data_IF_917575368332
#
_entry.id   IF_917575368332
#
_cell.length_a   1.000
_cell.length_b   1.000
_cell.length_c   1.000
_cell.angle_alpha   90.00
_cell.angle_beta   90.00
_cell.angle_gamma   90.00
#
_symmetry.space_group_name_H-M   'P 1'
#
loop_
_entity.id
_entity.type
_entity.pdbx_description
1 polymer ?
#
# COMPACT_ATOMS: atom_id res chain seq x y z
N UNK A 1 -27.99 30.12 -9.36
CA UNK A 1 -27.64 28.79 -8.92
C UNK A 1 -27.61 28.84 -7.57
N UNK A 2 -28.76 28.31 -5.66
CA UNK A 2 -29.14 28.63 -5.06
C UNK A 2 -28.12 28.09 -4.35
N UNK A 3 -27.39 28.40 -3.14
CA UNK A 3 -26.55 27.79 -2.14
C UNK A 3 -26.43 26.59 -2.00
N UNK A 4 -27.94 25.64 -1.97
CA UNK A 4 -28.44 24.68 -1.80
C UNK A 4 -27.76 23.85 -2.58
N UNK A 5 -27.72 24.60 -4.15
CA UNK A 5 -27.77 23.06 -5.23
C UNK A 5 -26.24 23.21 -5.28
N UNK A 6 -25.36 23.99 -5.11
CA UNK A 6 -23.92 24.00 -5.02
C UNK A 6 -23.77 23.10 -3.62
N UNK A 7 -24.05 22.87 -2.65
CA UNK A 7 -24.03 21.99 -1.25
C UNK A 7 -23.76 20.59 -2.46
N UNK A 8 -25.14 20.61 -2.28
CA UNK A 8 -25.67 19.14 -3.14
C UNK A 8 -24.60 18.24 -3.76
N UNK A 9 -24.29 19.58 -5.02
CA UNK A 9 -23.64 19.04 -6.08
C UNK A 9 -21.91 18.44 -5.66
N UNK A 10 -21.37 19.32 -4.41
CA UNK A 10 -20.06 19.16 -3.77
C UNK A 10 -20.16 17.75 -3.20
N UNK A 11 -20.80 17.31 -2.83
CA UNK A 11 -21.53 16.06 -1.48
C UNK A 11 -21.53 15.11 -2.87
N UNK A 12 -22.01 15.08 -3.92
CA UNK A 12 -22.08 14.01 -4.82
C UNK A 12 -20.67 14.04 -5.58
N UNK A 13 -19.93 15.09 -5.85
CA UNK A 13 -18.60 14.83 -6.34
C UNK A 13 -17.70 14.14 -5.17
N UNK A 14 -17.56 14.81 -4.11
CA UNK A 14 -16.99 13.68 -3.17
C UNK A 14 -17.51 12.21 -3.31
N UNK A 15 -18.88 11.83 -3.25
CA UNK A 15 -18.77 10.57 -2.88
C UNK A 15 -18.56 9.99 -4.57
N UNK A 16 -18.42 10.73 -5.83
CA UNK A 16 -17.59 10.27 -6.85
C UNK A 16 -16.57 9.10 -7.13
N UNK A 17 -15.76 10.41 -6.02
CA UNK A 17 -14.38 10.88 -6.00
C UNK A 17 -13.95 8.97 -5.66
N UNK A 18 -14.67 9.49 -3.84
CA UNK A 18 -14.91 8.23 -3.03
C UNK A 18 -15.30 6.84 -4.06
N UNK A 19 -15.64 6.86 -4.47
CA UNK A 19 -16.57 5.97 -5.27
C UNK A 19 -15.16 5.10 -6.37
N UNK A 20 -14.76 6.25 -7.08
CA UNK A 20 -13.38 5.70 -8.14
C UNK A 20 -12.40 5.14 -7.34
N UNK A 21 -11.74 5.90 -6.08
CA UNK A 21 -10.66 5.15 -5.35
C UNK A 21 -10.52 3.70 -4.90
N UNK A 22 -12.55 3.00 -4.59
CA UNK A 22 -12.76 1.93 -4.03
C UNK A 22 -12.90 1.13 -5.85
N UNK A 23 -13.28 1.21 -6.32
CA UNK A 23 -12.78 1.10 -7.83
C UNK A 23 -11.39 0.23 -8.10
N UNK A 24 -10.80 1.52 -8.08
CA UNK A 24 -9.10 1.18 -8.25
C UNK A 24 -8.76 0.00 -7.23
N UNK A 25 -8.81 0.57 -6.08
CA UNK A 25 -8.33 -0.27 -5.06
C UNK A 25 -8.79 -2.29 -4.93
N UNK A 26 -10.42 -2.16 -5.35
CA UNK A 26 -10.56 -3.45 -5.82
C UNK A 26 -9.79 -4.41 -7.02
N UNK A 27 -9.54 -3.37 -7.92
CA UNK A 27 -8.66 -3.72 -9.22
C UNK A 27 -7.06 -3.96 -9.00
N UNK A 28 -6.69 -3.41 -8.29
CA UNK A 28 -5.35 -3.31 -7.50
C UNK A 28 -5.29 -4.90 -6.64
N UNK A 29 -5.96 -4.78 -5.67
CA UNK A 29 -6.42 -5.99 -5.01
C UNK A 29 -6.50 -7.48 -5.69
N UNK A 30 -7.34 -7.04 -6.80
CA UNK A 30 -7.46 -8.41 -8.15
C UNK A 30 -6.13 -8.43 -8.38
N UNK A 31 -5.56 -7.53 -8.89
CA UNK A 31 -4.16 -7.92 -9.71
C UNK A 31 -3.08 -8.37 -8.78
N UNK A 32 -2.99 -8.35 -7.73
CA UNK A 32 -2.30 -8.81 -6.57
C UNK A 32 -2.46 -10.20 -6.54
N UNK A 33 -3.45 -10.66 -5.65
CA UNK A 33 -4.06 -11.76 -5.77
C UNK A 33 -3.53 -13.00 -6.89
N UNK A 34 -3.79 -12.44 -8.21
CA UNK A 34 -3.77 -13.23 -9.56
C UNK A 34 -2.48 -13.04 -9.45
N UNK A 35 -1.23 -12.39 -8.96
CA UNK A 35 0.20 -12.44 -9.00
C UNK A 35 0.21 -12.85 -7.60
N UNK A 36 -0.04 -13.32 -6.74
CA UNK A 36 0.42 -13.71 -5.53
C UNK A 36 -0.27 -15.71 -5.81
N UNK A 37 -1.28 -16.04 -6.40
CA UNK A 37 -1.61 -17.19 -7.08
C UNK A 37 -0.88 -18.00 -8.11
N UNK A 38 -0.37 -16.60 -8.58
CA UNK A 38 0.40 -17.58 -10.18
C UNK A 38 1.63 -17.69 -9.73
N UNK A 39 2.15 -16.98 -9.03
CA UNK A 39 3.81 -17.17 -7.81
C UNK A 39 3.65 -18.68 -7.19
N UNK A 40 2.54 -19.04 -6.38
CA UNK A 40 2.17 -20.23 -5.69
C UNK A 40 2.35 -21.29 -6.70
N UNK A 41 1.60 -21.27 -7.57
CA UNK A 41 1.16 -22.28 -8.69
C UNK A 41 2.69 -22.54 -8.95
N UNK A 42 3.70 -21.50 -9.49
CA UNK A 42 5.20 -22.15 -10.06
C UNK A 42 5.68 -22.67 -8.81
N UNK A 43 5.43 -21.82 -7.36
CA UNK A 43 6.36 -22.58 -6.14
C UNK A 43 5.80 -23.97 -6.13
N UNK A 44 4.82 -24.40 -6.37
CA UNK A 44 3.87 -25.21 -5.72
C UNK A 44 4.58 -26.99 -7.01
N UNK A 45 4.81 -26.16 -8.38
CA UNK A 45 5.23 -26.48 -9.16
C UNK A 45 6.81 -27.01 -9.03
N UNK A 46 7.49 -26.28 -8.96
CA UNK A 46 8.98 -26.34 -8.40
C UNK A 46 8.98 -27.64 -7.72
N UNK A 47 8.43 -27.00 -6.37
CA UNK A 47 8.50 -28.15 -5.18
C UNK A 47 8.47 -29.32 -4.98
N UNK A 48 6.99 -29.89 -5.86
CA UNK A 48 6.59 -31.46 -6.30
C UNK A 48 7.71 -31.78 -7.42
N UNK A 49 7.95 -30.99 -8.15
CA UNK A 49 9.43 -31.93 -9.11
C UNK A 49 10.75 -31.82 -8.50
N UNK A 50 10.80 -31.21 -7.17
CA UNK A 50 12.11 -31.45 -6.64
C UNK A 50 11.90 -32.48 -5.53
N UNK A 51 10.68 -32.77 -4.96
CA UNK A 51 10.20 -33.87 -4.23
C UNK A 51 10.12 -35.62 -5.21
N UNK A 52 9.76 -34.84 -6.11
CA UNK A 52 9.57 -36.36 -7.21
C UNK A 52 10.90 -37.07 -7.56
N UNK A 53 11.41 -36.29 -8.20
CA UNK A 53 12.69 -36.36 -8.57
C UNK A 53 14.14 -35.93 -8.91
N UNK A 54 14.25 -35.18 -7.17
CA UNK A 54 15.11 -34.01 -7.03
C UNK A 54 16.12 -33.67 -7.79
N UNK A 55 14.97 -32.74 -8.93
CA UNK A 55 15.48 -31.96 -10.23
C UNK A 55 14.80 -30.54 -9.49
N UNK A 56 15.80 -29.86 -10.39
CA UNK A 56 14.83 -28.28 -9.85
C UNK A 56 15.25 -27.65 -11.53
N UNK A 57 13.98 -27.84 -12.48
CA UNK A 57 14.01 -27.72 -13.58
C UNK A 57 14.77 -25.95 -14.13
N UNK A 58 15.66 -25.74 -14.81
CA UNK A 58 16.66 -24.44 -15.25
C UNK A 58 15.14 -23.60 -15.76
N UNK A 59 14.42 -23.54 -16.08
CA UNK A 59 13.62 -22.58 -16.78
C UNK A 59 12.17 -22.44 -15.97
N UNK A 60 12.31 -23.19 -14.47
CA UNK A 60 11.41 -23.17 -13.58
C UNK A 60 11.82 -22.13 -12.66
N UNK A 61 13.55 -22.90 -12.36
CA UNK A 61 14.13 -21.99 -11.42
C UNK A 61 14.38 -20.65 -12.07
N UNK A 62 14.63 -19.87 -13.39
CA UNK A 62 14.88 -18.54 -13.87
C UNK A 62 13.30 -17.99 -13.82
N UNK A 63 12.21 -18.58 -13.80
CA UNK A 63 10.56 -18.12 -13.68
C UNK A 63 10.96 -17.70 -11.84
N UNK A 64 11.16 -18.65 -11.14
CA UNK A 64 11.09 -18.07 -9.72
C UNK A 64 12.19 -17.00 -9.28
N UNK A 65 13.09 -17.22 -9.62
CA UNK A 65 14.22 -16.24 -9.51
C UNK A 65 13.88 -14.57 -9.62
N UNK A 66 13.26 -14.46 -11.15
CA UNK A 66 12.59 -13.25 -11.66
C UNK A 66 11.36 -12.74 -10.64
N UNK A 67 10.57 -13.74 -10.12
CA UNK A 67 9.60 -13.04 -9.41
C UNK A 67 9.89 -12.81 -7.66
N UNK A 68 10.53 -13.53 -7.12
CA UNK A 68 10.85 -14.00 -5.45
C UNK A 68 11.30 -12.32 -5.20
N UNK A 69 12.23 -11.43 -5.50
CA UNK A 69 11.88 -9.97 -4.70
C UNK A 69 10.82 -9.37 -5.16
N UNK A 70 9.39 -9.71 -6.09
CA UNK A 70 8.03 -9.07 -6.28
C UNK A 70 7.24 -9.71 -5.34
N UNK A 71 7.67 -10.84 -5.09
CA UNK A 71 6.38 -11.69 -3.93
C UNK A 71 7.05 -11.34 -2.49
N UNK A 72 8.23 -11.10 -2.04
CA UNK A 72 8.81 -11.14 -1.22
C UNK A 72 8.70 -9.55 -0.67
N UNK A 73 8.50 -8.75 -1.30
CA UNK A 73 7.86 -7.15 -1.50
C UNK A 73 6.35 -7.34 -0.79
N UNK A 74 5.73 -8.49 -1.99
CA UNK A 74 4.29 -8.23 -2.00
C UNK A 74 3.80 -8.98 -0.81
N UNK A 75 4.60 -9.58 0.21
CA UNK A 75 3.97 -10.29 1.69
C UNK A 75 4.34 -9.15 2.67
N UNK A 76 6.05 -8.50 2.52
CA UNK A 76 6.03 -7.82 3.20
C UNK A 76 6.17 -8.32 4.83
N UNK A 77 5.94 -8.48 5.79
CA UNK A 77 6.07 -8.82 6.65
C UNK A 77 5.64 -10.30 7.08
N UNK A 78 4.73 -10.95 6.32
CA UNK A 78 3.87 -12.16 5.76
C UNK A 78 5.53 -13.38 5.54
N UNK A 79 6.55 -12.72 4.78
CA UNK A 79 7.49 -13.27 3.81
C UNK A 79 8.23 -13.46 4.78
N UNK A 80 8.33 -12.86 5.69
CA UNK A 80 10.12 -12.46 6.81
C UNK A 80 9.82 -13.68 8.25
N UNK A 81 10.60 -14.37 8.25
CA UNK A 81 10.87 -15.26 9.78
C UNK A 81 11.60 -13.93 10.19
N UNK A 82 11.02 -13.39 11.63
CA UNK A 82 11.33 -12.50 12.38
C UNK A 82 12.76 -12.75 13.19
N UNK A 83 12.95 -14.35 14.01
CA UNK A 83 13.85 -15.03 14.57
C UNK A 83 13.86 -16.28 13.67
N UNK A 84 14.71 -16.63 12.96
CA UNK A 84 14.89 -17.87 12.17
C UNK A 84 16.57 -18.38 13.16
N UNK A 85 16.22 -19.85 13.55
CA UNK A 85 17.67 -20.59 14.00
C UNK A 85 17.63 -21.73 13.06
N UNK A 86 18.90 -21.77 12.39
CA UNK A 86 19.69 -22.62 11.49
C UNK A 86 21.05 -22.94 12.21
N UNK A 87 21.17 -24.20 12.71
CA UNK A 87 22.43 -25.07 12.83
C UNK A 87 23.01 -23.74 14.19
N UNK A 88 22.13 -23.93 14.96
CA UNK A 88 22.46 -22.48 16.15
C UNK A 88 22.51 -21.37 15.79
N UNK A 89 23.09 -21.21 14.39
CA UNK A 89 22.90 -19.52 14.24
C UNK A 89 22.02 -18.43 14.13
N UNK A 90 21.68 -17.65 14.59
CA UNK A 90 20.19 -16.47 14.74
C UNK A 90 20.44 -15.81 13.60
N UNK A 91 19.30 -15.62 12.71
CA UNK A 91 19.13 -14.73 11.89
C UNK A 91 17.73 -14.02 12.05
N UNK A 92 18.14 -12.62 12.03
CA UNK A 92 16.88 -11.56 12.11
C UNK A 92 16.02 -11.60 10.98
N UNK A 93 14.76 -11.00 10.57
CA UNK A 93 14.48 -10.84 9.17
C UNK A 93 14.46 -11.46 8.03
N UNK A 94 14.50 -13.13 8.14
CA UNK A 94 14.92 -13.98 7.37
C UNK A 94 14.11 -13.96 6.31
N UNK A 95 14.33 -13.55 4.83
CA UNK A 95 13.50 -13.36 3.96
C UNK A 95 13.27 -15.35 3.07
N UNK A 96 11.84 -15.34 3.47
CA UNK A 96 11.78 -17.08 3.33
C UNK A 96 11.73 -17.66 1.82
N UNK A 97 11.98 -16.60 1.05
CA UNK A 97 11.22 -16.74 -0.38
C UNK A 97 12.71 -16.78 -1.56
N UNK A 98 13.28 -16.28 -0.92
CA UNK A 98 14.44 -15.88 -1.60
C UNK A 98 15.73 -17.02 -1.23
N UNK A 99 15.60 -17.67 -0.02
CA UNK A 99 16.03 -18.51 1.15
C UNK A 99 16.11 -19.74 0.41
N UNK A 100 14.66 -20.22 0.08
CA UNK A 100 14.22 -21.64 0.42
C UNK A 100 15.11 -22.40 -1.34
N UNK A 101 14.58 -21.40 -2.13
CA UNK A 101 15.24 -21.75 -3.40
C UNK A 101 17.14 -22.34 -3.06
N UNK A 102 17.82 -21.62 -2.38
CA UNK A 102 19.15 -21.83 -1.97
C UNK A 102 19.12 -22.90 -1.40
N UNK A 103 18.30 -22.79 -0.12
CA UNK A 103 18.29 -24.59 0.26
C UNK A 103 18.00 -25.71 -0.83
N UNK A 104 17.10 -25.88 -1.55
CA UNK A 104 16.78 -26.77 -2.67
C UNK A 104 17.74 -27.28 -3.61
N UNK A 105 18.64 -26.04 -4.23
CA UNK A 105 19.71 -26.52 -4.77
C UNK A 105 20.70 -26.94 -3.61
N UNK A 106 20.86 -26.36 -2.64
CA UNK A 106 21.88 -27.50 -1.57
C UNK A 106 22.33 -28.73 -1.54
N UNK A 107 20.72 -29.60 -1.76
CA UNK A 107 20.44 -30.84 -1.46
C UNK A 107 21.34 -31.88 -2.56
N UNK A 108 21.31 -31.45 -3.73
CA UNK A 108 22.11 -32.26 -4.52
C UNK A 108 23.47 -31.91 -4.34
N UNK A 109 23.83 -31.27 -3.46
CA UNK A 109 25.52 -31.04 -3.05
C UNK A 109 25.59 -32.10 -2.23
N UNK A 110 25.09 -31.95 -1.22
CA UNK A 110 24.75 -32.49 0.62
C UNK A 110 24.47 -33.79 0.54
N UNK A 111 23.59 -34.48 -0.18
CA UNK A 111 23.40 -36.23 -0.41
C UNK A 111 22.39 -36.16 0.35
N UNK A 112 21.62 -37.04 1.01
CA UNK A 112 20.32 -37.82 1.48
C UNK A 112 20.57 -37.49 3.25
N UNK A 113 21.03 -36.34 3.50
CA UNK A 113 21.34 -35.95 4.94
C UNK A 113 19.47 -35.75 5.35
N UNK A 114 19.12 -36.73 6.47
CA UNK A 114 17.84 -36.90 6.34
C UNK A 114 17.03 -35.74 7.53
N UNK A 115 18.12 -35.09 8.03
CA UNK A 115 17.84 -33.74 8.88
C UNK A 115 17.38 -32.60 8.08
N UNK A 116 18.54 -32.06 6.70
CA UNK A 116 18.24 -31.26 6.19
C UNK A 116 17.12 -31.16 5.53
N UNK A 117 16.85 -32.48 4.78
CA UNK A 117 15.39 -32.65 3.89
C UNK A 117 14.17 -32.21 4.96
N UNK A 118 14.67 -32.49 6.45
CA UNK A 118 12.99 -31.97 6.99
C UNK A 118 13.16 -30.59 7.27
N UNK A 119 14.28 -29.88 7.76
CA UNK A 119 14.36 -28.89 7.68
C UNK A 119 13.97 -27.66 6.41
N UNK A 120 14.20 -28.38 5.07
CA UNK A 120 13.33 -27.47 4.11
C UNK A 120 11.74 -27.85 3.81
N UNK A 121 11.48 -29.31 4.50
CA UNK A 121 10.05 -29.33 4.33
C UNK A 121 9.12 -28.60 5.37
N UNK A 122 10.25 -28.07 6.44
CA UNK A 122 9.36 -27.28 7.20
C UNK A 122 9.37 -26.10 6.32
N UNK A 123 10.67 -25.02 5.80
CA UNK A 123 10.43 -23.99 5.56
C UNK A 123 9.66 -24.17 4.55
N UNK A 124 9.47 -25.12 3.57
CA UNK A 124 8.56 -24.93 2.17
C UNK A 124 7.10 -25.26 2.63
N UNK A 125 6.95 -25.45 3.81
CA UNK A 125 5.55 -25.27 4.79
C UNK A 125 4.92 -24.20 4.98
N UNK A 126 6.25 -23.49 5.95
CA UNK A 126 5.90 -21.74 6.05
C UNK A 126 5.80 -20.80 4.60
N UNK A 127 6.68 -21.34 3.53
CA UNK A 127 6.25 -20.54 2.46
C UNK A 127 4.48 -21.00 2.47
N UNK A 128 4.15 -22.32 2.31
CA UNK A 128 2.96 -22.34 1.19
C UNK A 128 1.56 -21.83 2.19
N UNK A 129 1.90 -21.63 3.59
CA UNK A 129 1.08 -21.24 4.52
C UNK A 129 1.47 -19.36 4.60
N UNK A 130 2.10 -18.74 4.33
CA UNK A 130 2.42 -17.47 4.26
C UNK A 130 1.74 -16.99 3.24
N UNK A 131 1.89 -17.60 2.16
CA UNK A 131 1.06 -17.39 0.38
C UNK A 131 -0.51 -17.58 0.98
N UNK A 132 -0.67 -18.54 1.50
CA UNK A 132 -2.26 -19.26 1.73
C UNK A 132 -2.55 -17.75 2.39
N UNK A 133 -2.42 -17.83 3.69
CA UNK A 133 -2.51 -16.63 4.28
C UNK A 133 -2.69 -15.39 4.01
N UNK A 134 -1.86 -14.54 2.85
CA UNK A 134 -1.71 -13.71 2.39
C UNK A 134 -2.72 -13.33 1.04
N UNK A 135 -2.86 -14.48 0.50
CA UNK A 135 -4.15 -14.91 -0.81
C UNK A 135 -5.33 -15.06 0.30
N UNK A 136 -5.53 -15.42 1.49
CA UNK A 136 -7.02 -15.29 2.55
C UNK A 136 -6.92 -14.26 2.57
N UNK A 137 -6.29 -13.49 3.32
CA UNK A 137 -6.06 -11.76 3.60
C UNK A 137 -6.45 -10.91 2.63
N UNK A 138 -6.15 -11.52 1.16
CA UNK A 138 -6.54 -10.45 -0.13
C UNK A 138 -8.23 -10.84 -0.09
N UNK A 139 -8.67 -11.66 -0.16
CA UNK A 139 -9.85 -12.27 -0.52
C UNK A 139 -11.02 -11.27 0.62
N UNK A 140 -10.57 -11.04 2.12
CA UNK A 140 -10.98 -10.75 2.70
C UNK A 140 -11.30 -9.27 2.99
N UNK A 141 -10.07 -8.56 2.45
CA UNK A 141 -10.33 -7.50 1.94
C UNK A 141 -10.89 -6.93 1.19
N UNK A 142 -10.59 -7.45 -0.21
CA UNK A 142 -11.68 -7.23 -1.56
C UNK A 142 -13.51 -7.58 -1.23
N UNK A 143 -13.47 -8.77 -0.07
CA UNK A 143 -15.10 -8.38 0.00
C UNK A 143 -15.74 -7.41 0.76
N UNK A 144 -14.32 -7.31 1.91
CA UNK A 144 -14.77 -5.72 2.40
C UNK A 144 -15.12 -4.59 1.69
N UNK A 145 -14.50 -4.58 0.90
CA UNK A 145 -13.98 -3.21 0.23
C UNK A 145 -14.99 -3.08 -1.33
N UNK A 146 -15.90 -4.40 -1.40
CA UNK A 146 -16.38 -4.52 -2.70
C UNK A 146 -17.97 -4.62 -1.90
N UNK A 147 -18.34 -4.71 -0.65
CA UNK A 147 -19.21 -4.83 0.15
C UNK A 147 -19.63 -3.19 0.57
N UNK A 148 -18.32 -2.56 0.44
CA UNK A 148 -18.58 -1.19 0.77
C UNK A 148 -18.73 0.04 -0.46
N UNK A 149 -18.80 -0.92 -1.71
CA UNK A 149 -19.29 0.59 -3.29
C UNK A 149 -20.64 0.78 -2.52
N UNK A 150 -21.66 -0.52 -2.23
CA UNK A 150 -22.60 0.01 -2.36
C UNK A 150 -23.32 1.33 -1.09
N UNK A 151 -22.22 1.64 -0.42
CA UNK A 151 -22.48 2.59 0.44
C UNK A 151 -22.21 3.43 0.27
N UNK A 152 -22.91 4.49 -0.24
CA UNK A 152 -22.67 5.88 -0.63
C UNK A 152 -21.90 7.15 0.62
N UNK A 153 -22.59 6.67 1.64
CA UNK A 153 -21.52 7.43 3.06
C UNK A 153 -19.96 6.64 3.65
N UNK A 154 -19.82 5.36 2.50
CA UNK A 154 -18.48 5.17 2.69
C UNK A 154 -17.52 5.51 1.70
N UNK A 155 -18.46 5.68 0.95
CA UNK A 155 -17.84 6.33 -0.19
C UNK A 155 -17.44 7.80 -0.14
N UNK A 156 -18.63 8.70 0.73
CA UNK A 156 -17.85 9.84 0.90
C UNK A 156 -17.35 10.24 2.09
N UNK A 157 -17.17 9.03 2.79
CA UNK A 157 -15.95 9.30 3.98
C UNK A 157 -14.90 9.00 3.09
N UNK A 158 -14.88 8.21 2.69
CA UNK A 158 -13.38 7.81 1.47
C UNK A 158 -13.27 9.22 0.75
N UNK A 159 -13.72 9.86 0.12
CA UNK A 159 -13.71 11.12 -0.85
C UNK A 159 -13.19 12.20 0.14
N UNK A 160 -13.99 12.10 1.58
CA UNK A 160 -13.49 13.34 2.14
C UNK A 160 -11.85 12.55 2.37
N UNK A 161 -11.22 11.45 3.06
CA UNK A 161 -10.32 11.64 3.54
C UNK A 161 -9.15 11.42 2.50
N UNK A 162 -9.21 11.23 1.23
CA UNK A 162 -8.68 11.90 0.07
C UNK A 162 -8.37 13.03 -0.48
N UNK A 163 -9.69 13.96 -0.27
CA UNK A 163 -9.02 15.57 -0.53
C UNK A 163 -8.53 16.31 1.05
N UNK A 164 -8.63 15.80 1.91
CA UNK A 164 -7.98 15.93 3.08
C UNK A 164 -6.23 15.50 2.77
N UNK A 165 -6.10 14.52 2.08
CA UNK A 165 -4.98 13.84 2.30
C UNK A 165 -3.99 14.59 0.91
N UNK A 166 -4.42 15.32 0.05
CA UNK A 166 -3.74 15.40 -1.14
C UNK A 166 -3.09 16.42 -0.67
N UNK A 167 -2.82 17.38 0.15
CA UNK A 167 -2.07 18.53 0.47
C UNK A 167 -0.89 17.95 1.09
N UNK A 168 -0.78 16.81 2.14
CA UNK A 168 0.00 15.92 2.58
C UNK A 168 0.56 14.88 1.65
N UNK A 169 -0.18 14.46 0.39
CA UNK A 169 0.54 13.69 -0.40
C UNK A 169 1.59 14.67 -1.16
N UNK A 170 0.88 15.93 -1.40
CA UNK A 170 1.81 16.27 -2.51
C UNK A 170 3.17 16.98 -1.66
N UNK A 171 3.12 17.70 -0.37
CA UNK A 171 4.59 17.83 0.35
C UNK A 171 5.00 16.57 0.30
N UNK A 172 4.89 15.49 1.06
CA UNK A 172 5.39 14.07 0.51
C UNK A 172 6.38 13.89 -0.35
N UNK A 173 5.16 14.01 -1.36
CA UNK A 173 5.89 13.39 -3.22
C UNK A 173 6.63 15.41 -3.72
N UNK A 174 6.49 16.00 -3.25
CA UNK A 174 7.72 17.07 -3.45
C UNK A 174 9.02 16.68 -2.73
N UNK A 175 8.65 15.86 -1.47
CA UNK A 175 9.87 15.63 -0.68
C UNK A 175 10.07 16.79 0.17
N UNK A 176 9.27 17.68 0.69
CA UNK A 176 9.27 18.55 1.74
C UNK A 176 9.08 18.16 3.20
N UNK A 177 8.57 16.45 3.24
CA UNK A 177 8.35 15.31 4.09
C UNK A 177 8.62 14.22 4.18
N UNK A 178 10.36 13.86 4.22
CA UNK A 178 10.41 12.23 4.18
C UNK A 178 10.43 11.67 5.04
N UNK A 179 10.59 10.01 5.04
CA UNK A 179 10.62 9.12 6.05
C UNK A 179 11.57 8.97 6.40
N UNK A 180 12.58 9.49 5.21
CA UNK A 180 13.93 9.23 5.95
C UNK A 180 14.83 10.42 6.19
N UNK A 181 16.06 10.62 7.07
CA UNK A 181 16.57 12.20 7.22
C UNK A 181 17.79 11.93 5.87
N UNK A 182 18.06 11.65 5.20
CA UNK A 182 18.90 12.01 3.98
C UNK A 182 18.75 12.48 3.31
N UNK A 183 17.23 13.15 2.93
CA UNK A 183 16.86 13.86 1.52
C UNK A 183 16.74 15.41 2.30
N UNK A 184 16.72 15.55 4.17
CA UNK A 184 16.10 17.11 4.30
C UNK A 184 17.54 17.90 4.18
N UNK A 185 18.49 17.35 4.26
CA UNK A 185 20.11 18.45 4.53
C UNK A 185 20.61 19.48 3.09
N UNK A 186 19.45 19.29 2.21
CA UNK A 186 19.57 20.58 0.97
C UNK A 186 18.47 21.62 1.39
N UNK A 187 19.33 22.52 1.61
CA UNK A 187 18.79 24.34 2.25
C UNK A 187 18.06 24.40 1.52
N UNK A 188 18.27 23.94 -0.06
CA UNK A 188 17.72 24.66 -0.94
C UNK A 188 15.99 24.33 -1.19
N UNK A 189 15.74 23.10 -1.06
CA UNK A 189 14.50 22.61 -0.50
C UNK A 189 13.87 23.42 0.29
N UNK A 190 14.61 23.16 1.55
CA UNK A 190 13.78 23.69 2.83
C UNK A 190 13.62 25.28 2.34
N UNK A 191 14.02 25.87 1.73
CA UNK A 191 13.76 27.69 1.54
C UNK A 191 12.38 27.48 0.24
N UNK A 192 12.68 27.02 -0.54
CA UNK A 192 11.23 26.78 -1.44
C UNK A 192 10.14 26.24 -0.86
N UNK A 193 9.73 25.50 -0.06
CA UNK A 193 8.93 24.61 0.40
C UNK A 193 8.33 25.90 2.02
N UNK A 194 9.56 26.31 2.46
CA UNK A 194 8.84 27.31 3.26
C UNK A 194 8.09 28.35 2.63
N UNK A 195 8.62 29.00 1.82
CA UNK A 195 7.87 29.93 0.73
C UNK A 195 6.50 29.93 0.14
N UNK A 196 6.47 28.50 0.00
CA UNK A 196 5.22 27.91 -0.70
C UNK A 196 3.81 27.82 0.71
N UNK A 197 4.61 27.31 1.11
CA UNK A 197 3.81 27.30 2.65
C UNK A 197 2.81 28.46 3.32
N UNK A 198 4.68 29.79 3.46
CA UNK A 198 4.27 31.12 3.83
C UNK A 198 2.95 31.47 2.72
N UNK A 199 2.98 31.41 1.91
CA UNK A 199 2.13 32.29 0.57
C UNK A 199 1.03 31.62 0.79
N UNK A 200 1.07 30.02 0.89
CA UNK A 200 -0.79 29.46 1.30
C UNK A 200 -0.75 29.79 2.61
N UNK A 201 -0.80 30.20 3.41
CA UNK A 201 -1.09 30.27 4.35
C UNK A 201 -1.41 31.94 4.62
N UNK A 202 -0.90 33.05 4.02
CA UNK A 202 -1.40 34.30 3.71
C UNK A 202 -1.98 34.60 3.04
N UNK A 203 -2.24 33.86 1.87
CA UNK A 203 -3.46 33.49 0.78
C UNK A 203 -4.40 33.23 1.84
N UNK A 204 -4.61 31.77 2.48
CA UNK A 204 -5.62 31.57 3.21
C UNK A 204 -6.37 32.72 3.69
N UNK A 205 -5.28 33.49 4.87
CA UNK A 205 -6.08 34.64 5.78
C UNK A 205 -6.03 35.40 5.18
N UNK A 206 -6.05 36.06 4.02
CA UNK A 206 -6.43 37.16 2.94
C UNK A 206 -7.42 36.82 2.77
N UNK A 207 -8.34 35.60 2.35
CA UNK A 207 -8.93 35.22 1.97
C UNK A 207 -10.18 35.16 2.60
N UNK A 208 -10.08 34.86 4.34
CA UNK A 208 -10.74 34.73 4.91
C UNK A 208 -11.10 36.40 5.31
N UNK A 209 -10.28 37.46 5.25
CA UNK A 209 -10.04 38.37 5.75
C UNK A 209 -11.09 39.41 4.76
N UNK A 210 -10.66 39.50 3.40
CA UNK A 210 -12.23 39.70 2.48
C UNK A 210 -13.36 39.00 2.57
N UNK A 211 -13.67 37.75 2.95
CA UNK A 211 -14.89 37.35 3.21
C UNK A 211 -15.47 37.97 4.21
N UNK A 212 -14.17 38.55 5.24
CA UNK A 212 -14.78 39.22 6.37
C UNK A 212 -15.50 40.58 6.23
N UNK A 213 -14.41 41.51 5.60
CA UNK A 213 -14.98 42.71 5.49
C UNK A 213 -16.24 42.48 4.60
N UNK A 214 -16.25 41.66 3.42
CA UNK A 214 -17.51 41.88 2.54
C UNK A 214 -18.78 41.57 3.44
N UNK A 215 -18.41 40.40 4.09
CA UNK A 215 -19.66 39.95 4.80
C UNK A 215 -20.09 40.70 5.70
N UNK A 216 -19.21 41.22 6.53
CA UNK A 216 -19.80 42.87 7.43
C UNK A 216 -20.44 44.31 6.77
N UNK A 217 -19.94 44.12 5.80
CA UNK A 217 -20.77 45.62 4.53
C UNK A 217 -21.73 45.28 4.55
N UNK A 218 -22.27 43.78 4.09
CA UNK A 218 -23.84 43.20 3.81
C UNK A 218 -24.33 43.97 4.97
N UNK A 219 -24.12 43.27 6.18
CA UNK A 219 -24.38 42.98 7.51
C UNK A 219 -24.59 44.53 7.86
N UNK A 220 -23.79 45.17 7.88
CA UNK A 220 -24.31 47.05 7.84
C UNK A 220 -25.09 46.63 7.03
N UNK A 221 -25.39 46.74 5.85
CA UNK A 221 -26.55 47.48 4.43
C UNK A 221 -28.05 46.75 5.01
N UNK A 222 -27.62 45.71 5.65
CA UNK A 222 -28.98 44.76 5.99
C UNK A 222 -29.86 45.59 7.32
N UNK A 223 -29.09 45.91 8.24
CA UNK A 223 -29.29 46.36 9.12
C UNK A 223 -29.99 48.00 8.97
N UNK A 224 -28.92 48.81 8.07
CA UNK A 224 -28.72 50.32 7.50
C UNK A 224 -30.91 49.98 7.43
N UNK A 225 -31.12 48.78 6.27
CA UNK A 225 -32.45 48.83 5.67
C UNK A 225 -33.56 48.40 6.57
N UNK A 226 -33.22 48.13 7.95
CA UNK A 226 -34.12 47.13 8.46
C UNK A 226 -34.81 48.42 9.77
N UNK A 227 -33.15 49.75 10.36
CA UNK A 227 -33.32 50.57 11.04
C UNK A 227 -34.54 52.10 9.85
N UNK A 228 -34.93 51.76 8.73
CA UNK A 228 -35.46 52.61 8.01
C UNK A 228 -36.94 51.68 7.66
#
# INVERSE_FOLDING_TARGET
>A
MDYRQIAIFITFGIIFIGFSFRLYRINSLLKRRSFTVSFRNLFIEMVNLFYEDYIIKDSLYKKYIHEVDAIQEELGSDGILSNYIDQGMYYLNYPVFSNVISELRAVDVIGNNRIKIKQISHLVGICCDSLNRHIGNLERRLKRERKAIFNPFSCFILGIRFVIHIPEDILFRCGFVSHNEILSSNSLYKTIGMSVTIIGVVSSVTTIMLVWNVTLAYLIKVIQYFIF
#
